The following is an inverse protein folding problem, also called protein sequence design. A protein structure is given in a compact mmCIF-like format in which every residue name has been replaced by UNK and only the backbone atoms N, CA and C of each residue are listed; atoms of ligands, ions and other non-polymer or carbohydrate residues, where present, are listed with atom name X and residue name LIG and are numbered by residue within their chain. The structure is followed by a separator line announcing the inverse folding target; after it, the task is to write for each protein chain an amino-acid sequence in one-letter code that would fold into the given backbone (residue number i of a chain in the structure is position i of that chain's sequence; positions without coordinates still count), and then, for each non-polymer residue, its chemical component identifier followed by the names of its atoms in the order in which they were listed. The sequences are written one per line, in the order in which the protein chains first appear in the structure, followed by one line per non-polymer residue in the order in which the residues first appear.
data_IF_908976737473
#
_entry.id   IF_908976737473
#
_cell.length_a   1.000
_cell.length_b   1.000
_cell.length_c   1.000
_cell.angle_alpha   90.00
_cell.angle_beta   90.00
_cell.angle_gamma   90.00
#
_symmetry.space_group_name_H-M   'P 1'
#
loop_
_entity.id
_entity.type
_entity.pdbx_description
1 polymer ?
#
# COMPACT_ATOMS: atom_id res chain seq x y z
N UNK A 1 -6.26 -23.09 2.11
CA UNK A 1 -5.90 -21.53 1.66
C UNK A 1 -4.60 -21.16 0.89
N UNK A 2 -4.21 -21.41 -0.42
CA UNK A 2 -2.82 -21.15 -0.51
C UNK A 2 -2.47 -19.34 -0.55
N UNK A 3 -1.17 -19.49 0.02
CA UNK A 3 -0.68 -17.79 0.41
C UNK A 3 0.29 -17.74 -0.75
N UNK A 4 0.34 -16.50 -1.38
CA UNK A 4 0.91 -15.96 -2.48
C UNK A 4 2.03 -14.82 -1.72
N UNK A 5 3.31 -15.23 -1.76
CA UNK A 5 4.06 -14.36 -1.44
C UNK A 5 4.90 -14.15 -2.37
N UNK A 6 4.83 -12.43 -2.44
CA UNK A 6 5.62 -11.97 -4.04
C UNK A 6 6.68 -11.45 -3.45
N UNK A 7 7.62 -12.53 -3.48
CA UNK A 7 9.30 -12.67 -3.00
C UNK A 7 10.03 -11.34 -3.44
N UNK A 8 10.74 -10.53 -2.68
CA UNK A 8 11.30 -9.66 -3.42
C UNK A 8 12.88 -10.88 -3.44
N UNK A 9 13.58 -10.19 -4.45
CA UNK A 9 14.90 -10.86 -4.67
C UNK A 9 16.02 -11.25 -3.45
N UNK A 10 15.81 -9.49 -2.47
CA UNK A 10 16.53 -9.37 -1.17
C UNK A 10 16.16 -10.69 -0.23
N UNK A 11 14.55 -10.86 -0.09
CA UNK A 11 13.78 -11.85 0.97
C UNK A 11 14.20 -12.90 0.74
N UNK A 12 14.32 -13.32 -0.42
CA UNK A 12 14.73 -14.80 -1.16
C UNK A 12 15.76 -15.39 -0.81
N UNK A 13 16.65 -14.81 -0.56
CA UNK A 13 18.65 -14.61 -0.09
C UNK A 13 18.51 -14.57 0.46
N UNK A 14 17.67 -13.96 1.68
CA UNK A 14 17.72 -14.33 3.34
C UNK A 14 17.03 -15.71 3.38
N UNK A 15 15.72 -16.04 2.89
CA UNK A 15 15.28 -17.69 3.42
C UNK A 15 16.63 -18.90 3.14
N UNK A 16 17.06 -18.28 1.87
CA UNK A 16 18.02 -19.25 1.43
C UNK A 16 19.30 -19.43 2.20
N UNK A 17 19.62 -18.27 2.74
CA UNK A 17 20.34 -17.89 3.86
C UNK A 17 20.29 -18.66 5.14
N UNK A 18 19.13 -18.47 5.72
CA UNK A 18 18.64 -19.45 6.76
C UNK A 18 18.29 -20.71 6.55
N UNK A 19 18.01 -21.13 5.54
CA UNK A 19 17.58 -22.50 5.24
C UNK A 19 16.20 -22.37 6.28
N UNK A 20 15.45 -21.27 6.13
CA UNK A 20 13.83 -21.12 6.55
C UNK A 20 13.65 -21.98 5.34
N UNK A 21 12.58 -22.81 5.68
CA UNK A 21 11.35 -23.54 5.41
C UNK A 21 9.80 -22.80 5.04
N UNK A 22 9.73 -22.60 4.20
CA UNK A 22 8.23 -22.03 4.39
C UNK A 22 7.49 -23.13 4.02
N UNK A 23 6.05 -22.83 4.70
CA UNK A 23 4.66 -23.69 5.12
C UNK A 23 4.84 -23.91 3.30
N UNK A 24 3.92 -25.53 3.34
CA UNK A 24 3.92 -25.88 1.84
C UNK A 24 2.65 -25.28 1.02
N UNK A 25 1.68 -24.47 1.98
CA UNK A 25 0.30 -23.82 1.37
C UNK A 25 1.37 -22.04 1.11
N UNK A 26 2.47 -21.83 1.39
CA UNK A 26 3.29 -20.44 0.58
C UNK A 26 3.61 -21.19 -0.43
N UNK A 27 3.25 -19.92 -1.85
CA UNK A 27 3.46 -20.25 -2.98
C UNK A 27 4.63 -19.27 -2.75
N UNK A 28 6.02 -19.02 -2.94
CA UNK A 28 6.66 -17.97 -3.49
C UNK A 28 7.03 -17.60 -4.57
N UNK A 29 6.67 -16.54 -5.14
CA UNK A 29 6.87 -16.20 -6.28
C UNK A 29 7.59 -14.80 -6.75
N UNK A 30 8.15 -14.99 -8.26
CA UNK A 30 8.65 -13.57 -8.46
C UNK A 30 8.05 -12.35 -7.94
N UNK A 31 8.85 -11.06 -8.40
CA UNK A 31 7.82 -10.01 -8.31
C UNK A 31 6.72 -9.63 -9.32
N UNK A 32 5.78 -9.65 -9.33
CA UNK A 32 4.52 -9.37 -10.24
C UNK A 32 4.64 -7.81 -10.90
N UNK A 33 4.55 -7.91 -12.46
CA UNK A 33 4.33 -6.70 -13.05
C UNK A 33 2.95 -5.93 -12.23
N UNK A 34 3.38 -5.08 -12.29
CA UNK A 34 1.90 -3.39 -11.65
C UNK A 34 0.59 -3.99 -12.43
N UNK A 35 0.18 -3.86 -13.04
CA UNK A 35 -0.89 -4.87 -13.47
C UNK A 35 -1.50 -6.16 -12.28
N UNK A 36 -0.33 -7.52 -13.02
CA UNK A 36 -0.93 -8.67 -12.72
C UNK A 36 -1.03 -8.14 -10.62
N UNK A 37 -0.55 -7.77 -10.04
CA UNK A 37 -0.19 -7.15 -8.83
C UNK A 37 -1.39 -6.55 -8.58
N UNK A 38 -2.02 -5.57 -9.08
CA UNK A 38 -3.28 -4.71 -9.22
C UNK A 38 -4.53 -5.60 -8.89
N UNK A 39 -4.32 -6.66 -9.83
CA UNK A 39 -5.20 -7.82 -10.21
C UNK A 39 -5.35 -8.76 -9.01
N UNK A 40 -4.39 -9.35 -9.02
CA UNK A 40 -3.88 -9.72 -7.20
C UNK A 40 -4.80 -9.37 -5.84
N UNK A 41 -4.63 -8.05 -5.81
CA UNK A 41 -4.86 -7.26 -4.41
C UNK A 41 -6.39 -7.39 -4.70
N UNK A 42 -6.73 -6.48 -5.88
CA UNK A 42 -8.23 -6.96 -6.10
C UNK A 42 -9.48 -8.15 -5.81
N UNK A 43 -8.69 -9.29 -6.24
CA UNK A 43 -9.51 -10.44 -5.99
C UNK A 43 -8.65 -11.36 -4.81
N UNK A 44 -7.78 -10.85 -3.35
CA UNK A 44 -7.20 -11.49 -2.71
C UNK A 44 -8.14 -11.66 -1.68
N UNK A 45 -8.11 -12.82 -1.19
CA UNK A 45 -8.51 -13.02 0.64
C UNK A 45 -8.55 -11.85 1.59
N UNK A 46 -7.39 -11.76 1.30
CA UNK A 46 -6.80 -10.50 2.20
C UNK A 46 -5.24 -10.53 1.84
N UNK A 47 -4.82 -9.09 1.99
CA UNK A 47 -3.64 -8.58 1.41
C UNK A 47 -2.92 -8.29 2.89
N UNK A 48 -1.94 -8.95 2.78
CA UNK A 48 -1.04 -8.74 3.78
C UNK A 48 0.26 -8.00 3.12
N UNK A 49 0.84 -6.66 3.92
CA UNK A 49 1.74 -5.75 3.32
C UNK A 49 2.52 -5.36 4.34
N UNK A 50 4.21 -4.98 4.36
CA UNK A 50 4.70 -4.03 4.47
C UNK A 50 4.79 -2.82 3.56
N UNK A 51 4.25 -2.78 2.42
CA UNK A 51 4.38 -1.66 1.10
C UNK A 51 4.16 -0.81 2.30
N UNK A 52 5.27 0.47 2.31
CA UNK A 52 4.58 2.06 2.39
C UNK A 52 3.12 2.56 1.41
N UNK A 53 2.89 1.81 0.26
CA UNK A 53 2.13 2.32 -0.90
C UNK A 53 0.48 1.68 -0.20
N UNK A 54 0.47 0.74 0.88
CA UNK A 54 -0.80 0.18 0.84
C UNK A 54 -1.83 0.64 1.30
N UNK A 55 -1.40 1.77 2.40
CA UNK A 55 -2.57 2.78 2.54
C UNK A 55 -3.47 3.46 1.47
N UNK A 56 -2.53 4.03 0.69
CA UNK A 56 -2.86 4.88 -0.63
C UNK A 56 -3.52 3.53 -1.54
N UNK A 57 -3.32 2.27 -1.89
CA UNK A 57 -3.69 1.42 -2.80
C UNK A 57 -4.78 1.13 -2.65
N UNK A 58 -5.39 0.55 -0.73
CA UNK A 58 -6.33 0.74 -0.26
C UNK A 58 -7.43 1.52 -0.34
N UNK A 59 -7.33 2.68 -0.01
CA UNK A 59 -8.00 3.77 -0.45
C UNK A 59 -8.22 4.07 -1.94
N UNK A 60 -7.00 3.94 -3.16
CA UNK A 60 -7.81 4.22 -4.39
C UNK A 60 -8.70 3.13 -4.73
N UNK A 61 -8.64 1.42 -4.22
CA UNK A 61 -9.07 0.85 -4.68
C UNK A 61 -10.87 0.92 -4.17
N UNK A 62 -10.46 1.06 -3.07
CA UNK A 62 -11.81 1.53 -2.71
C UNK A 62 -12.61 3.02 -3.46
N UNK A 63 -12.09 3.43 -3.78
CA UNK A 63 -12.54 4.74 -4.59
C UNK A 63 -13.26 4.43 -5.88
N UNK A 64 -12.77 2.92 -6.45
CA UNK A 64 -13.38 2.91 -7.64
C UNK A 64 -14.71 1.71 -7.70
N UNK A 65 -14.64 1.49 -6.37
CA UNK A 65 -15.93 0.21 -5.85
C UNK A 65 -15.01 -1.50 -5.89
N UNK A 66 -13.66 -1.21 -5.83
CA UNK A 66 -12.88 -2.60 -5.74
C UNK A 66 -12.46 -2.62 -4.18
N UNK A 67 -12.73 -2.31 -2.98
CA UNK A 67 -12.52 -2.70 -2.07
C UNK A 67 -11.46 -4.45 -1.89
N UNK A 68 -10.38 -3.81 -1.17
CA UNK A 68 -10.20 -5.83 -0.37
C UNK A 68 -9.41 -5.37 0.88
N UNK A 69 -9.41 -6.31 1.78
CA UNK A 69 -9.39 -6.54 2.90
C UNK A 69 -7.72 -5.99 2.83
N UNK A 70 -6.97 -5.61 3.34
CA UNK A 70 -6.05 -4.55 3.52
C UNK A 70 -5.16 -3.96 4.95
N UNK A 71 -4.50 -5.28 5.42
CA UNK A 71 -3.83 -5.38 6.73
C UNK A 71 -1.90 -4.96 6.86
N UNK A 72 -1.60 -4.11 7.34
CA UNK A 72 -0.23 -3.58 7.46
C UNK A 72 0.65 -4.58 8.61
N UNK A 73 1.39 -5.02 8.07
CA UNK A 73 2.57 -5.78 9.15
C UNK A 73 3.87 -5.01 9.92
N UNK A 74 3.94 -3.61 9.47
CA UNK A 74 4.28 -2.43 10.23
C UNK A 74 4.16 -1.97 11.34
N UNK A 75 4.49 -1.62 12.40
CA UNK A 75 4.84 -0.90 13.92
C UNK A 75 3.96 0.63 13.75
N UNK A 76 4.33 1.14 12.68
CA UNK A 76 3.67 2.50 12.38
C UNK A 76 4.04 2.88 10.68
N UNK A 77 2.86 4.18 10.89
CA UNK A 77 2.77 4.50 9.14
C UNK A 77 2.76 5.83 8.97
N UNK A 78 3.25 6.08 7.89
CA UNK A 78 3.46 7.38 7.45
C UNK A 78 2.18 8.43 6.49
N UNK A 79 0.88 7.31 6.97
CA UNK A 79 -0.41 7.73 5.94
C UNK A 79 -1.26 7.99 7.47
N UNK A 80 -1.52 8.64 8.26
CA UNK A 80 -2.01 8.84 9.34
C UNK A 80 -3.63 8.73 8.95
N UNK A 81 -3.80 9.97 7.55
CA UNK A 81 -5.32 10.01 6.89
C UNK A 81 -5.85 9.07 6.38
N UNK A 82 -5.01 7.64 5.79
CA UNK A 82 -5.30 6.40 5.56
C UNK A 82 -6.35 5.27 6.74
N UNK A 83 -5.44 5.75 7.97
CA UNK A 83 -6.02 5.07 9.13
C UNK A 83 -7.44 5.90 9.71
N UNK A 84 -7.17 7.00 9.95
CA UNK A 84 -8.34 8.00 10.24
C UNK A 84 -9.80 7.34 9.23
N UNK A 85 -9.52 7.12 7.98
CA UNK A 85 -10.47 6.95 6.66
C UNK A 85 -11.00 5.18 6.82
N UNK A 86 -10.17 4.84 7.83
CA UNK A 86 -10.58 2.74 7.68
C UNK A 86 -10.13 2.12 6.52
N UNK A 87 -9.00 2.58 5.59
CA UNK A 87 -8.97 1.84 4.84
C UNK A 87 -8.27 0.62 4.83
N UNK A 88 -7.01 0.55 6.01
CA UNK A 88 -6.55 -0.68 6.32
C UNK A 88 -6.53 -0.80 7.56
N UNK A 89 -6.23 -2.07 8.58
CA UNK A 89 -5.56 -2.21 9.70
C UNK A 89 -3.94 -2.48 9.63
N UNK A 90 -3.72 -1.46 10.80
CA UNK A 90 -2.13 -1.74 11.35
C UNK A 90 -2.10 -2.72 12.23
N UNK A 91 -1.33 -3.75 11.94
CA UNK A 91 -1.55 -5.09 12.86
C UNK A 91 -0.16 -5.43 13.64
N UNK A 92 0.58 -4.52 12.78
CA UNK A 92 2.38 -5.22 13.72
C UNK A 92 3.08 -6.01 13.39
N UNK A 93 3.69 -6.64 14.30
CA UNK A 93 4.75 -7.98 13.64
C UNK A 93 4.22 -8.94 14.49
N UNK A 94 3.08 -9.20 15.23
CA UNK A 94 3.46 -10.40 16.76
C UNK A 94 2.07 -11.34 15.88
N UNK A 95 2.02 -12.41 16.05
CA UNK A 95 1.22 -13.20 15.52
C UNK A 95 -0.23 -12.74 16.13
N UNK A 96 -0.82 -12.75 17.15
CA UNK A 96 -1.94 -12.45 17.82
C UNK A 96 -2.72 -11.55 17.22
N UNK A 97 -1.97 -10.13 17.37
CA UNK A 97 -2.04 -8.81 15.90
C UNK A 97 -2.72 -8.94 14.79
N UNK A 98 -1.78 -9.43 14.48
CA UNK A 98 -1.78 -9.92 12.70
C UNK A 98 -3.34 -11.36 12.56
N UNK A 99 -3.15 -12.06 13.53
CA UNK A 99 -4.60 -12.95 13.19
C UNK A 99 -5.93 -12.06 13.49
N UNK A 100 -5.96 -11.22 14.76
CA UNK A 100 -7.04 -10.75 14.95
C UNK A 100 -7.48 -9.73 13.55
N UNK A 101 -6.26 -8.79 12.83
CA UNK A 101 -6.13 -7.56 11.88
C UNK A 101 -6.64 -8.41 10.85
N UNK A 102 -6.39 -9.66 10.28
CA UNK A 102 -6.56 -9.87 9.20
C UNK A 102 -8.51 -10.80 9.19
N UNK A 103 -8.25 -11.18 10.17
CA UNK A 103 -9.79 -11.83 10.80
C UNK A 103 -10.69 -10.44 10.29
N UNK A 104 -10.59 -9.28 11.44
CA UNK A 104 -11.32 -8.04 11.63
C UNK A 104 -11.27 -7.85 9.79
N UNK A 105 -10.36 -7.24 9.27
CA UNK A 105 -10.28 -6.76 7.94
C UNK A 105 -10.84 -7.53 6.57
N UNK A 106 -11.41 -8.87 7.18
CA UNK A 106 -12.30 -9.82 6.23
C UNK A 106 -13.32 -9.83 6.41
N UNK A 107 -13.56 -9.95 7.76
CA UNK A 107 -14.85 -10.01 8.19
C UNK A 107 -16.00 -8.17 7.77
N UNK A 108 -15.13 -7.61 7.80
CA UNK A 108 -15.60 -5.96 7.81
C UNK A 108 -16.05 -5.83 5.87
N UNK A 109 -14.93 -6.42 5.36
CA UNK A 109 -15.22 -6.79 3.96
C UNK A 109 -16.59 -7.69 3.32
N UNK A 110 -16.61 -8.60 4.10
CA UNK A 110 -17.36 -9.51 3.81
C UNK A 110 -19.51 -8.73 4.09
N UNK A 111 -18.94 -7.55 4.97
CA UNK A 111 -20.22 -7.71 5.78
C UNK A 111 -20.54 -5.78 5.13
N UNK A 112 -19.83 -5.50 4.25
CA UNK A 112 -20.09 -4.42 2.98
C UNK A 112 -19.96 -3.13 4.39
N UNK A 113 -18.32 -3.30 5.94
CA UNK A 113 -18.71 -1.96 6.42
C UNK A 113 -17.27 -1.64 5.80
N UNK A 114 -17.29 -0.76 4.71
CA UNK A 114 -15.98 -0.33 4.41
C UNK A 114 -15.44 1.19 5.23
N UNK A 115 -14.07 1.72 4.95
CA UNK A 115 -13.35 2.98 5.40
C UNK A 115 -14.24 3.71 4.24
N UNK A 116 -13.69 4.80 4.23
CA UNK A 116 -13.95 6.03 2.75
C UNK A 116 -12.65 6.41 2.20
N UNK A 117 -12.88 6.41 1.01
CA UNK A 117 -11.71 6.67 0.05
C UNK A 117 -11.17 8.21 0.88
N UNK A 118 -9.88 7.91 1.20
CA UNK A 118 -8.80 9.55 1.50
C UNK A 118 -9.35 10.11 0.33
N UNK A 119 -9.53 12.02 0.28
CA UNK A 119 -9.68 12.73 -0.67
C UNK A 119 -8.66 12.90 -1.37
N UNK A 120 -7.48 13.22 -0.61
CA UNK A 120 -6.72 13.78 -0.98
C UNK A 120 -5.13 12.53 -2.24
N UNK A 121 -5.93 11.36 -1.81
CA UNK A 121 -5.77 10.32 -3.08
C UNK A 121 -6.51 10.04 -4.05
N UNK A 122 -7.30 11.10 -3.89
CA UNK A 122 -8.69 10.74 -5.28
C UNK A 122 -8.12 12.10 -6.12
N UNK A 123 -7.39 12.37 -6.16
CA UNK A 123 -6.68 13.88 -7.26
C UNK A 123 -6.31 13.34 -8.61
N UNK A 124 -7.14 13.75 -9.50
CA UNK A 124 -6.54 13.76 -10.55
C UNK A 124 -6.26 14.85 -11.10
N UNK A 125 -5.21 14.09 -12.82
CA UNK A 125 -4.14 14.85 -13.20
C UNK A 125 -3.00 15.57 -12.28
N UNK A 126 -2.44 14.76 -11.80
CA UNK A 126 -1.44 15.14 -10.92
C UNK A 126 -0.37 15.59 -11.69
N UNK A 127 0.29 14.85 -12.31
CA UNK A 127 1.36 15.72 -13.60
C UNK A 127 1.25 17.13 -14.35
N UNK A 128 0.00 17.16 -14.24
CA UNK A 128 -0.21 18.88 -15.00
C UNK A 128 -0.33 19.13 -13.95
N UNK A 129 -0.55 19.33 -12.42
CA UNK A 129 -0.45 20.29 -11.47
C UNK A 129 1.34 20.24 -11.20
N UNK A 130 1.73 19.61 -11.04
CA UNK A 130 3.39 19.18 -11.10
C UNK A 130 3.66 20.33 -11.91
N UNK A 131 3.82 20.03 -13.04
CA UNK A 131 4.23 20.43 -14.41
C UNK A 131 3.90 22.09 -14.34
N UNK A 132 2.70 22.76 -14.01
CA UNK A 132 2.50 24.13 -13.83
C UNK A 132 2.99 24.40 -12.91
N UNK A 133 2.95 23.85 -11.75
CA UNK A 133 3.99 24.62 -10.19
C UNK A 133 5.36 24.80 -10.94
N UNK A 134 6.12 24.12 -11.10
CA UNK A 134 7.72 24.06 -11.92
C UNK A 134 7.58 25.34 -12.44
N UNK A 135 6.71 25.18 -13.73
CA UNK A 135 6.71 26.47 -14.70
C UNK A 135 6.29 27.90 -14.04
N UNK A 136 5.70 27.40 -13.35
CA UNK A 136 5.46 28.60 -12.29
C UNK A 136 6.63 29.38 -11.17
N UNK A 137 6.74 28.64 -10.67
CA UNK A 137 8.02 29.13 -9.32
C UNK A 137 9.36 28.70 -10.10
N UNK A 138 9.51 28.47 -11.07
CA UNK A 138 11.22 28.36 -11.91
C UNK A 138 11.46 30.01 -11.33
N UNK A 139 11.03 30.75 -12.20
CA UNK A 139 11.42 32.44 -12.11
C UNK A 139 11.68 32.73 -11.19
N UNK A 140 10.17 32.83 -10.11
CA UNK A 140 10.22 33.36 -8.59
C UNK A 140 11.21 32.88 -8.05
N UNK A 141 11.62 31.20 -7.82
CA UNK A 141 12.80 30.99 -6.90
C UNK A 141 14.14 31.45 -7.44
N UNK A 142 14.04 31.38 -8.79
CA UNK A 142 15.35 32.37 -9.40
C UNK A 142 15.98 33.50 -9.08
N UNK A 143 15.00 34.40 -9.17
CA UNK A 143 14.92 35.80 -8.52
C UNK A 143 15.36 35.85 -7.34
N UNK A 144 14.01 35.43 -6.29
CA UNK A 144 13.78 35.62 -4.84
C UNK A 144 14.83 34.69 -3.60
N UNK A 145 15.00 33.56 -4.43
CA UNK A 145 16.21 32.82 -3.77
C UNK A 145 17.66 32.77 -3.78
N UNK A 146 17.83 32.52 -5.30
CA UNK A 146 19.07 32.51 -5.75
C UNK A 146 19.61 33.53 -6.62
N UNK A 147 18.90 35.01 -6.14
CA UNK A 147 19.47 36.04 -6.95
C UNK A 147 20.35 35.79 -8.20
N UNK A 148 19.69 35.18 -8.51
CA UNK A 148 20.30 34.99 -10.50
C UNK A 148 19.97 36.79 -10.84
N UNK A 149 20.49 36.85 -11.54
CA UNK A 149 20.55 38.43 -12.57
C UNK A 149 20.56 39.67 -11.33
N UNK A 150 20.80 39.64 -10.01
CA UNK A 150 21.38 40.90 -9.68
C UNK A 150 22.66 40.94 -9.38
#
# INVERSE_FOLDING_TARGET
MPILYSCHPRSRKRLEATGFRLDSRVIAHEPLGFHDYNCLQMNAFAVVSDSGTLPEESSFFLSIGKPFPAVSIRTSTERPEALDAGCFVLAGIDTESLLQGVEMAVQMQQEGCFGTPVADYTGENVSMKAARLIQSYTGVVNKMVWRKGS
#
